data_IF_720079816980
#
_entry.id   IF_720079816980
#
_cell.length_a   1.000
_cell.length_b   1.000
_cell.length_c   1.000
_cell.angle_alpha   90.00
_cell.angle_beta   90.00
_cell.angle_gamma   90.00
#
_symmetry.space_group_name_H-M   'P 1'
#
loop_
_entity.id
_entity.type
_entity.pdbx_description
1 polymer ?
#
# COMPACT_ATOMS: atom_id res chain seq x y z
N UNK A 1 -2.64 -67.94 32.93
CA UNK A 1 -2.94 -66.96 31.98
C UNK A 1 -3.93 -65.30 32.50
N UNK A 2 -3.86 -65.29 33.56
CA UNK A 2 -4.31 -63.83 34.47
C UNK A 2 -3.58 -62.88 34.39
N UNK A 3 -2.16 -63.10 34.45
CA UNK A 3 -0.96 -62.39 34.68
C UNK A 3 -0.16 -61.99 33.52
N UNK A 4 -0.80 -62.76 32.26
CA UNK A 4 -0.39 -62.07 30.86
C UNK A 4 -1.67 -60.79 30.15
N UNK A 5 -3.20 -60.91 30.58
CA UNK A 5 -3.77 -60.03 30.44
C UNK A 5 -3.36 -58.46 30.91
N UNK A 6 -3.22 -58.89 32.11
CA UNK A 6 -2.53 -57.45 33.10
C UNK A 6 -1.62 -56.44 32.70
N UNK A 7 -0.46 -57.28 32.19
CA UNK A 7 0.51 -56.93 31.75
C UNK A 7 0.55 -56.71 30.30
N UNK A 8 -0.74 -56.89 29.44
CA UNK A 8 -0.47 -56.17 27.93
C UNK A 8 -1.74 -55.52 28.40
N UNK A 9 -3.03 -54.93 29.17
CA UNK A 9 -3.56 -53.84 29.66
C UNK A 9 -2.61 -52.66 29.95
N UNK A 10 -1.53 -53.18 31.05
CA UNK A 10 -0.68 -52.03 31.31
C UNK A 10 0.01 -51.31 30.44
N UNK A 11 0.93 -52.03 29.00
CA UNK A 11 1.19 -51.60 28.15
C UNK A 11 0.61 -50.66 27.16
N UNK A 12 -0.66 -51.48 26.55
CA UNK A 12 -1.74 -50.50 25.95
C UNK A 12 -2.04 -49.03 26.45
N UNK A 13 -2.34 -48.80 28.11
CA UNK A 13 -2.03 -47.88 28.65
C UNK A 13 -0.96 -46.82 28.52
N UNK A 14 0.35 -47.57 28.67
CA UNK A 14 1.02 -47.05 28.87
C UNK A 14 1.67 -46.42 27.04
N UNK A 15 1.17 -46.68 26.15
CA UNK A 15 0.91 -46.53 24.58
C UNK A 15 0.34 -45.32 24.63
N UNK A 16 -0.93 -45.65 25.16
CA UNK A 16 -2.18 -44.67 24.92
C UNK A 16 -1.39 -43.21 26.07
N UNK A 17 -0.87 -43.64 26.95
CA UNK A 17 0.13 -42.43 27.63
C UNK A 17 1.11 -41.89 26.51
N UNK A 18 2.16 -42.14 26.10
CA UNK A 18 2.73 -41.79 25.02
C UNK A 18 2.51 -41.21 23.94
N UNK A 19 1.30 -41.66 23.22
CA UNK A 19 0.70 -40.86 22.25
C UNK A 19 -0.27 -39.95 22.52
N UNK A 20 -0.73 -40.01 23.68
CA UNK A 20 -1.35 -39.17 24.06
C UNK A 20 -1.04 -37.52 24.28
N UNK A 21 0.76 -37.97 25.23
CA UNK A 21 1.58 -36.89 24.94
C UNK A 21 2.30 -36.28 23.92
N UNK A 22 1.92 -36.59 22.78
CA UNK A 22 2.73 -36.27 21.47
C UNK A 22 1.65 -35.12 20.96
N UNK A 23 0.43 -35.51 21.00
CA UNK A 23 -1.01 -34.27 20.43
C UNK A 23 -0.91 -32.74 20.76
N UNK A 24 -0.42 -32.48 21.54
CA UNK A 24 -0.49 -30.96 21.99
C UNK A 24 0.24 -30.16 21.16
N UNK A 25 1.59 -30.59 20.96
CA UNK A 25 2.43 -30.10 19.53
C UNK A 25 1.79 -29.60 18.51
N UNK A 26 1.42 -29.32 17.92
CA UNK A 26 0.19 -28.35 16.89
C UNK A 26 0.75 -27.21 16.53
N UNK A 27 1.56 -26.31 15.71
CA UNK A 27 1.92 -25.48 16.11
C UNK A 27 0.59 -24.31 15.78
N UNK A 28 0.67 -23.05 16.69
CA UNK A 28 -0.51 -22.75 16.89
C UNK A 28 -0.91 -21.59 15.80
N UNK A 29 -1.91 -21.27 15.52
CA UNK A 29 -1.98 -20.64 14.32
C UNK A 29 -1.45 -19.00 14.08
N UNK A 30 -1.21 -18.74 15.54
CA UNK A 30 -0.86 -17.18 15.51
C UNK A 30 0.80 -17.57 14.68
N UNK A 31 1.44 -18.74 14.65
CA UNK A 31 2.78 -18.71 13.76
C UNK A 31 2.80 -17.98 12.32
N UNK A 32 1.53 -18.10 11.66
CA UNK A 32 1.38 -17.27 10.61
C UNK A 32 0.90 -16.03 10.46
N UNK A 33 0.12 -15.76 11.67
CA UNK A 33 -0.39 -14.63 11.70
C UNK A 33 0.88 -13.72 12.27
N UNK A 34 1.75 -12.90 11.84
CA UNK A 34 2.53 -11.99 12.16
C UNK A 34 1.79 -10.71 11.68
N UNK A 35 2.48 -9.33 12.10
CA UNK A 35 1.89 -8.44 12.20
C UNK A 35 3.23 -7.72 10.95
N UNK A 36 2.86 -7.36 9.86
CA UNK A 36 3.52 -6.63 8.71
C UNK A 36 4.67 -5.69 9.90
N UNK A 37 5.92 -5.57 9.43
CA UNK A 37 7.15 -5.10 9.90
C UNK A 37 7.23 -3.78 9.46
N UNK A 38 7.26 -2.00 10.24
CA UNK A 38 7.78 -1.02 9.28
C UNK A 38 6.52 -0.44 8.70
N UNK A 39 5.19 -1.00 8.46
CA UNK A 39 4.18 -0.10 7.97
C UNK A 39 2.77 -0.37 8.98
N UNK A 40 2.08 0.62 9.48
CA UNK A 40 1.03 0.67 10.07
C UNK A 40 0.04 -0.13 9.07
N UNK A 41 -0.38 -1.68 10.36
CA UNK A 41 -1.83 -2.11 9.28
C UNK A 41 -3.12 -1.41 9.36
N UNK A 42 -3.24 -1.05 8.37
CA UNK A 42 -4.73 -0.54 7.82
C UNK A 42 -5.88 -0.54 8.74
N UNK A 43 -5.91 -1.90 9.30
CA UNK A 43 -7.26 -2.51 10.24
C UNK A 43 -6.51 -1.44 11.70
N UNK A 44 -5.39 -0.94 11.87
CA UNK A 44 -5.24 -0.12 13.20
C UNK A 44 -5.15 1.38 12.87
N UNK A 45 -5.15 1.83 11.52
CA UNK A 45 -5.34 3.43 11.09
C UNK A 45 -6.83 3.59 11.15
N UNK A 46 -7.50 4.65 11.70
CA UNK A 46 -9.20 4.85 11.70
C UNK A 46 -9.64 4.70 13.19
N UNK A 47 -9.03 4.55 14.27
CA UNK A 47 -9.41 3.95 15.40
C UNK A 47 -9.68 5.28 16.41
N UNK A 48 -8.51 6.37 16.58
CA UNK A 48 -8.69 7.50 17.63
C UNK A 48 -8.39 9.05 16.40
N UNK A 49 -9.34 10.07 17.31
CA UNK A 49 -9.08 11.35 16.68
C UNK A 49 -7.64 11.99 15.96
N UNK A 50 -6.38 11.20 16.84
CA UNK A 50 -5.14 11.51 16.45
C UNK A 50 -5.07 10.93 14.67
N UNK A 51 -5.56 9.90 14.58
CA UNK A 51 -5.69 9.43 12.79
C UNK A 51 -6.36 9.58 11.82
N UNK A 52 -7.71 10.27 12.47
CA UNK A 52 -8.20 11.05 11.60
C UNK A 52 -7.57 12.40 11.40
N UNK A 53 -6.82 12.73 12.29
CA UNK A 53 -5.67 14.36 11.82
C UNK A 53 -4.22 13.82 11.18
N UNK A 54 -4.08 12.42 11.33
CA UNK A 54 -3.53 12.18 10.34
C UNK A 54 -3.83 11.81 8.72
N UNK A 55 -4.92 11.29 8.71
CA UNK A 55 -5.68 10.72 7.28
C UNK A 55 -5.62 12.06 6.72
N UNK A 56 -6.66 13.19 7.26
CA UNK A 56 -6.54 14.48 6.80
C UNK A 56 -5.39 15.44 6.24
N UNK A 57 -4.32 15.34 6.80
CA UNK A 57 -3.12 15.85 7.02
C UNK A 57 -2.44 15.15 5.52
N UNK A 58 -2.45 13.64 5.53
CA UNK A 58 -2.59 13.15 4.46
C UNK A 58 -3.11 13.56 2.68
N UNK A 59 -4.60 13.18 3.26
CA UNK A 59 -5.14 14.16 2.14
C UNK A 59 -4.34 15.38 0.96
N UNK A 60 -4.46 16.45 2.45
CA UNK A 60 -3.79 18.22 1.97
C UNK A 60 -2.24 17.72 1.41
N UNK A 61 -1.45 16.33 2.16
CA UNK A 61 0.07 16.59 1.44
C UNK A 61 -0.16 16.00 -0.18
N UNK A 62 -1.35 15.14 -0.37
CA UNK A 62 -1.17 14.85 -1.65
C UNK A 62 -1.59 16.22 -2.80
N UNK A 63 -1.96 17.28 -2.34
CA UNK A 63 -2.25 18.64 -3.08
C UNK A 63 -1.02 19.15 -2.76
N UNK A 64 0.23 18.93 -2.29
CA UNK A 64 1.50 19.58 -2.83
C UNK A 64 2.41 18.56 -3.33
N UNK A 65 1.21 17.55 -4.02
CA UNK A 65 2.42 16.27 -4.86
C UNK A 65 2.48 16.96 -6.28
N UNK A 66 3.57 16.76 -6.98
CA UNK A 66 3.84 16.28 -8.33
C UNK A 66 2.75 16.90 -9.33
N UNK A 67 1.68 16.20 -9.34
CA UNK A 67 0.68 15.90 -9.93
C UNK A 67 -0.49 17.21 -10.14
N UNK A 68 -0.22 17.79 -9.01
CA UNK A 68 -1.00 19.09 -8.38
C UNK A 68 -0.64 20.36 -8.26
N UNK A 69 0.72 20.28 -7.85
CA UNK A 69 1.64 21.46 -8.26
C UNK A 69 2.68 21.77 -9.06
N UNK A 70 3.04 21.14 -9.73
CA UNK A 70 4.25 21.40 -10.22
C UNK A 70 4.00 21.51 -11.89
N UNK A 71 4.72 20.97 -13.19
CA UNK A 71 4.21 20.85 -14.19
C UNK A 71 3.17 20.31 -15.07
N UNK A 72 2.74 19.62 -14.50
CA UNK A 72 1.63 18.66 -15.06
C UNK A 72 0.04 19.52 -15.53
N UNK A 73 -0.10 20.50 -13.43
CA UNK A 73 -1.50 21.41 -13.75
C UNK A 73 -0.96 22.18 -14.81
N UNK A 74 0.13 23.23 -14.81
CA UNK A 74 0.66 23.98 -15.51
C UNK A 74 0.44 23.84 -17.00
N UNK A 75 0.88 22.78 -17.27
CA UNK A 75 0.72 22.22 -19.08
C UNK A 75 -0.61 22.51 -19.20
N UNK A 76 -1.70 21.76 -19.00
CA UNK A 76 -2.92 21.41 -18.97
C UNK A 76 -3.87 22.87 -18.54
N UNK A 77 -3.27 23.14 -17.55
CA UNK A 77 -4.49 24.60 -17.05
C UNK A 77 -3.90 26.06 -17.58
N UNK A 78 -2.72 25.68 -17.88
CA UNK A 78 -2.30 27.52 -18.30
C UNK A 78 -1.25 27.56 -19.63
N UNK A 79 -0.70 26.43 -20.00
CA UNK A 79 0.45 26.46 -21.76
C UNK A 79 -1.06 27.24 -22.59
N UNK A 80 -2.06 26.47 -22.50
CA UNK A 80 -3.02 26.45 -23.59
C UNK A 80 -3.80 27.93 -23.33
N UNK A 81 -3.44 29.02 -22.39
CA UNK A 81 -3.98 30.25 -22.44
C UNK A 81 -3.38 31.24 -22.88
N UNK A 82 -3.00 33.06 -22.51
CA UNK A 82 -2.51 33.68 -23.06
C UNK A 82 -1.53 34.05 -21.43
N UNK A 83 -1.84 33.42 -20.16
CA UNK A 83 -1.32 34.25 -19.20
C UNK A 83 0.15 32.88 -18.69
N UNK A 84 0.53 32.14 -19.24
CA UNK A 84 1.72 31.65 -18.99
C UNK A 84 2.60 31.12 -20.69
N UNK A 85 4.15 31.44 -20.39
CA UNK A 85 4.87 30.72 -21.97
C UNK A 85 6.44 30.03 -21.36
N UNK A 86 6.59 29.09 -21.94
CA UNK A 86 7.97 28.41 -21.29
C UNK A 86 9.16 29.32 -21.19
N UNK A 87 9.58 29.57 -20.50
CA UNK A 87 10.47 30.84 -19.86
C UNK A 87 11.92 30.61 -19.94
N UNK A 88 12.02 29.18 -19.96
CA UNK A 88 13.58 28.58 -19.96
C UNK A 88 14.12 28.18 -21.02
N UNK A 89 15.45 27.45 -21.46
CA UNK A 89 16.60 27.19 -22.51
C UNK A 89 15.08 26.20 -22.94
N UNK A 90 16.12 26.08 -24.72
CA UNK A 90 14.99 25.44 -25.43
C UNK A 90 14.66 23.80 -25.69
N UNK A 91 15.83 23.21 -24.50
CA UNK A 91 15.80 21.86 -23.82
C UNK A 91 15.25 21.54 -22.91
N UNK A 92 15.18 22.23 -21.76
CA UNK A 92 14.32 22.74 -20.82
C UNK A 92 12.60 22.33 -20.85
N UNK A 93 12.08 21.19 -20.03
CA UNK A 93 11.01 21.03 -20.26
C UNK A 93 9.78 21.20 -21.31
N UNK A 94 10.79 20.93 -22.45
CA UNK A 94 10.44 21.15 -24.07
C UNK A 94 8.99 20.99 -24.24
N UNK A 95 8.77 19.64 -23.69
CA UNK A 95 7.07 19.44 -23.81
C UNK A 95 6.06 20.41 -23.73
N UNK A 96 6.04 21.30 -23.17
CA UNK A 96 5.41 22.71 -22.65
C UNK A 96 4.95 23.03 -24.00
N UNK A 97 6.02 23.58 -24.84
CA UNK A 97 5.50 24.17 -26.03
C UNK A 97 4.25 23.01 -27.34
N UNK A 98 4.16 21.79 -26.59
CA UNK A 98 3.34 20.68 -27.27
C UNK A 98 1.92 21.25 -27.13
N UNK A 99 1.95 21.70 -25.74
CA UNK A 99 0.43 22.81 -25.00
C UNK A 99 0.72 24.03 -25.54
N UNK A 100 0.72 24.49 -25.45
CA UNK A 100 1.24 25.84 -25.95
C UNK A 100 1.07 26.01 -27.78
N UNK A 101 1.32 25.34 -28.42
CA UNK A 101 1.36 24.81 -29.80
C UNK A 101 0.28 23.94 -30.19
N UNK A 102 -0.71 23.98 -28.91
CA UNK A 102 -1.95 22.56 -29.60
C UNK A 102 -1.35 21.26 -30.61
N UNK A 103 -0.02 21.12 -30.09
CA UNK A 103 0.33 19.80 -30.93
C UNK A 103 0.66 18.46 -29.91
N UNK A 104 -0.09 18.52 -28.80
CA UNK A 104 0.29 17.40 -27.63
C UNK A 104 -0.85 16.33 -28.24
N UNK A 105 -0.08 15.56 -27.63
CA UNK A 105 -0.74 13.54 -28.15
C UNK A 105 -1.36 13.30 -26.75
N UNK A 106 -2.15 12.10 -27.04
CA UNK A 106 -2.66 11.30 -25.64
C UNK A 106 -1.80 10.26 -25.47
N UNK A 107 -0.17 10.67 -25.37
CA UNK A 107 1.07 10.21 -25.11
C UNK A 107 2.07 10.71 -24.15
N UNK A 108 1.44 12.23 -24.36
CA UNK A 108 2.54 13.06 -23.58
C UNK A 108 2.37 12.70 -21.71
N UNK A 109 2.86 12.81 -20.66
CA UNK A 109 3.50 12.55 -19.31
C UNK A 109 2.16 13.39 -18.99
N UNK A 110 2.22 15.11 -19.66
CA UNK A 110 2.11 16.01 -18.37
C UNK A 110 0.26 15.40 -18.15
N UNK A 111 -0.61 14.86 -19.25
CA UNK A 111 -2.09 14.99 -19.48
C UNK A 111 -2.34 13.83 -18.02
N UNK A 112 -1.43 12.75 -18.40
CA UNK A 112 -1.39 11.46 -17.35
C UNK A 112 -1.23 11.88 -16.33
N UNK A 113 -0.14 12.83 -15.68
CA UNK A 113 -0.38 13.18 -14.13
C UNK A 113 -0.78 13.47 -13.74
N UNK A 114 -1.44 14.97 -14.85
CA UNK A 114 -2.29 15.49 -14.53
C UNK A 114 -3.80 14.80 -13.92
N UNK A 115 -4.30 14.48 -14.69
CA UNK A 115 -5.28 13.36 -14.13
C UNK A 115 -5.12 12.45 -13.62
N UNK A 116 -3.72 11.68 -12.77
CA UNK A 116 -3.52 10.45 -11.83
C UNK A 116 -3.29 11.42 -10.69
N UNK A 117 -3.13 13.14 -10.75
CA UNK A 117 -3.59 13.65 -9.45
C UNK A 117 -5.22 13.91 -9.22
N UNK A 118 -5.54 14.42 -9.79
CA UNK A 118 -7.05 15.03 -9.74
C UNK A 118 -8.02 13.40 -8.88
N UNK A 119 -7.48 12.28 -9.47
CA UNK A 119 -8.45 11.21 -8.85
C UNK A 119 -7.40 10.22 -7.53
N UNK A 120 -6.33 10.76 -7.57
CA UNK A 120 -5.71 10.63 -6.12
C UNK A 120 -5.74 11.36 -4.84
N UNK A 121 -6.44 12.92 -5.14
CA UNK A 121 -6.71 13.72 -4.26
C UNK A 121 -8.22 13.31 -3.57
#
# INVERSE_FOLDING_TARGET
>A
MKRFNKLFLSKIAGLGLLTGMLLPTSCNKEFLDVDPQGKQPSQQFWQTQNDAVLAKNAMYGNLRGWTNTAFAPIAVESMGSDEAEKGSTPGDAAFHNNYDNFSHTATEGQTLDFWKGQYQN
#
